data_IF_692867671626
#
_entry.id   IF_692867671626
#
_cell.length_a   1.000
_cell.length_b   1.000
_cell.length_c   1.000
_cell.angle_alpha   90.00
_cell.angle_beta   90.00
_cell.angle_gamma   90.00
#
_symmetry.space_group_name_H-M   'P 1'
#
loop_
_entity.id
_entity.type
_entity.pdbx_description
1 polymer ?
#
# COMPACT_ATOMS: atom_id res chain seq x y z
N UNK A 1 -39.69 -15.74 39.94
CA UNK A 1 -38.08 -15.19 40.25
C UNK A 1 -37.92 -15.27 39.06
N UNK A 2 -37.55 -14.15 38.03
CA UNK A 2 -37.67 -14.25 36.81
C UNK A 2 -36.03 -14.61 36.61
N UNK A 3 -35.52 -15.23 35.68
CA UNK A 3 -34.03 -16.16 35.87
C UNK A 3 -34.12 -15.17 34.46
N UNK A 4 -32.83 -14.31 34.36
CA UNK A 4 -32.48 -13.22 33.26
C UNK A 4 -31.33 -14.13 32.87
N UNK A 5 -31.75 -15.06 31.51
CA UNK A 5 -30.66 -15.45 30.48
C UNK A 5 -30.56 -14.54 29.97
N UNK A 6 -29.94 -14.02 30.39
CA UNK A 6 -28.40 -12.97 29.93
C UNK A 6 -27.76 -13.78 28.78
N UNK A 7 -27.87 -14.59 27.78
CA UNK A 7 -26.58 -15.13 26.98
C UNK A 7 -26.03 -14.27 26.60
N UNK A 8 -24.76 -13.91 27.02
CA UNK A 8 -23.91 -12.61 26.52
C UNK A 8 -23.24 -12.94 25.03
N UNK A 9 -24.16 -13.08 24.12
CA UNK A 9 -24.18 -13.11 22.82
C UNK A 9 -23.06 -12.13 22.55
N UNK A 10 -21.68 -12.94 22.38
CA UNK A 10 -20.50 -12.36 21.70
C UNK A 10 -20.34 -12.02 20.33
N UNK A 11 -20.21 -10.34 20.36
CA UNK A 11 -20.24 -10.01 18.96
C UNK A 11 -19.18 -10.63 18.31
N UNK A 12 -19.43 -11.24 16.97
CA UNK A 12 -17.95 -11.33 16.54
C UNK A 12 -18.41 -10.57 14.98
N UNK A 13 -17.26 -10.51 14.08
CA UNK A 13 -16.67 -10.26 12.95
C UNK A 13 -17.24 -11.12 11.67
N UNK A 14 -18.05 -10.55 11.34
CA UNK A 14 -18.99 -11.41 10.39
C UNK A 14 -18.09 -11.97 8.89
N UNK A 15 -16.69 -11.23 8.88
CA UNK A 15 -15.52 -11.49 7.76
C UNK A 15 -14.87 -12.64 8.48
N UNK A 16 -14.22 -12.81 9.40
CA UNK A 16 -13.63 -13.72 9.89
C UNK A 16 -14.06 -14.21 11.36
N UNK A 17 -15.20 -14.82 11.62
CA UNK A 17 -15.74 -14.80 12.98
C UNK A 17 -14.88 -15.05 14.05
N UNK A 18 -13.77 -13.73 14.30
CA UNK A 18 -13.38 -13.29 15.44
C UNK A 18 -14.13 -12.51 16.27
N UNK A 19 -14.11 -12.76 17.62
CA UNK A 19 -14.30 -10.91 18.28
C UNK A 19 -13.47 -10.08 18.10
N UNK A 20 -13.63 -9.03 19.23
CA UNK A 20 -12.15 -8.11 19.07
C UNK A 20 -10.89 -8.72 19.29
N UNK A 21 -9.83 -8.22 18.13
CA UNK A 21 -8.91 -8.94 17.93
C UNK A 21 -7.63 -7.90 18.67
N UNK A 22 -6.45 -7.93 18.76
CA UNK A 22 -5.08 -7.07 18.68
C UNK A 22 -4.91 -6.79 17.51
N UNK A 23 -4.61 -5.45 17.25
CA UNK A 23 -4.85 -4.49 15.91
C UNK A 23 -2.94 -5.10 15.65
N UNK A 24 -2.19 -4.63 14.69
CA UNK A 24 -0.99 -5.15 14.24
C UNK A 24 -0.27 -3.78 15.15
N UNK A 25 -0.58 -3.14 15.53
CA UNK A 25 0.19 -2.05 16.79
C UNK A 25 0.13 -2.30 18.14
N UNK A 26 -0.56 -3.33 18.24
CA UNK A 26 -0.87 -4.28 19.79
C UNK A 26 -2.62 -3.62 20.45
N UNK A 27 -2.53 -2.45 19.77
CA UNK A 27 -4.14 -1.99 20.34
C UNK A 27 -5.69 -2.55 20.60
N UNK A 28 -6.11 -2.86 21.37
CA UNK A 28 -7.44 -3.81 20.68
C UNK A 28 -8.51 -2.99 20.10
N UNK A 29 -8.59 -3.94 18.74
CA UNK A 29 -9.66 -3.47 17.22
C UNK A 29 -10.99 -3.88 17.58
N UNK A 30 -11.69 -2.93 18.06
CA UNK A 30 -13.16 -2.97 18.14
C UNK A 30 -13.69 -3.72 17.16
N UNK A 31 -15.03 -4.52 17.19
CA UNK A 31 -16.29 -4.34 16.09
C UNK A 31 -16.95 -3.44 15.98
N UNK A 32 -17.25 -2.78 14.67
CA UNK A 32 -17.69 -1.61 14.25
C UNK A 32 -18.42 -2.33 13.50
N UNK A 33 -19.68 -1.44 13.31
CA UNK A 33 -20.69 -1.15 12.37
C UNK A 33 -20.74 -0.48 11.31
N UNK A 34 -20.29 -0.60 10.15
CA UNK A 34 -19.97 0.32 8.83
C UNK A 34 -21.00 0.14 7.75
N UNK A 35 -22.33 0.02 8.25
CA UNK A 35 -23.64 -0.05 7.41
C UNK A 35 -24.39 -0.12 8.13
N UNK A 36 -25.31 0.08 7.21
CA UNK A 36 -27.18 -0.14 8.00
C UNK A 36 -27.57 -1.99 8.46
N UNK A 37 -26.59 -2.46 7.88
CA UNK A 37 -27.28 -4.02 8.19
C UNK A 37 -26.30 -4.10 9.44
N UNK A 38 -27.22 -5.34 10.56
CA UNK A 38 -26.76 -5.63 11.52
C UNK A 38 -25.46 -5.99 12.57
N UNK A 39 -24.83 -6.56 10.97
CA UNK A 39 -23.41 -7.05 11.18
C UNK A 39 -22.01 -6.27 11.72
N UNK A 40 -21.16 -6.86 12.59
CA UNK A 40 -20.24 -6.19 13.13
C UNK A 40 -18.85 -7.08 12.78
N UNK A 41 -17.97 -5.89 11.81
CA UNK A 41 -16.99 -6.21 11.55
C UNK A 41 -15.69 -5.61 12.23
N UNK A 42 -14.59 -6.06 11.84
CA UNK A 42 -13.09 -5.22 12.47
C UNK A 42 -13.27 -4.57 10.79
N UNK A 43 -12.63 -3.02 10.88
CA UNK A 43 -12.26 -1.93 10.10
C UNK A 43 -11.49 -2.71 8.93
N UNK A 44 -10.23 -3.68 9.35
CA UNK A 44 -9.19 -4.06 9.21
C UNK A 44 -10.10 -4.71 8.20
N UNK A 45 -10.96 -5.81 8.29
CA UNK A 45 -11.31 -7.18 7.26
C UNK A 45 -12.18 -6.03 6.11
N UNK A 46 -13.01 -5.06 6.63
CA UNK A 46 -14.26 -4.75 5.88
C UNK A 46 -12.64 -4.20 4.47
N UNK A 47 -11.79 -3.58 4.74
CA UNK A 47 -10.73 -2.40 4.47
C UNK A 47 -9.98 -3.18 3.32
N UNK A 48 -9.57 -4.72 3.88
CA UNK A 48 -9.02 -5.92 3.19
C UNK A 48 -10.20 -6.26 1.87
N UNK A 49 -11.53 -6.48 2.27
CA UNK A 49 -12.48 -7.01 1.52
C UNK A 49 -12.85 -5.70 0.33
N UNK A 50 -13.03 -4.72 0.59
CA UNK A 50 -13.01 -3.64 -0.40
C UNK A 50 -11.77 -3.62 -1.26
N UNK A 51 -10.42 -3.78 -0.81
CA UNK A 51 -9.87 -4.15 -1.97
C UNK A 51 -9.45 -5.52 -2.64
N UNK A 52 -9.88 -6.50 -1.90
CA UNK A 52 -9.99 -7.69 -2.89
C UNK A 52 -11.05 -7.29 -4.01
N UNK A 53 -12.21 -6.18 -3.86
CA UNK A 53 -13.13 -6.22 -4.46
C UNK A 53 -13.20 -4.90 -5.46
N UNK A 54 -11.69 -4.40 -5.95
CA UNK A 54 -11.57 -3.76 -6.53
C UNK A 54 -12.06 -3.41 -7.64
N UNK A 55 -12.41 -2.19 -8.44
CA UNK A 55 -13.38 -2.01 -9.65
C UNK A 55 -14.63 -2.90 -9.40
N UNK A 56 -14.89 -3.37 -8.39
CA UNK A 56 -16.48 -3.73 -8.31
C UNK A 56 -17.06 -3.00 -7.49
N UNK A 57 -18.42 -2.89 -7.12
CA UNK A 57 -19.44 -2.18 -6.57
C UNK A 57 -19.17 -2.66 -4.88
N UNK A 58 -18.63 -3.80 -4.63
CA UNK A 58 -18.63 -3.95 -3.37
C UNK A 58 -17.18 -3.30 -2.65
N UNK A 59 -16.40 -2.62 -3.54
CA UNK A 59 -15.11 -1.99 -3.39
C UNK A 59 -15.78 -0.86 -2.60
N UNK A 60 -16.90 0.17 -2.95
CA UNK A 60 -17.41 1.15 -2.03
C UNK A 60 -19.06 0.51 -1.69
N UNK A 61 -19.91 -0.11 -1.80
CA UNK A 61 -20.85 -0.38 -1.45
C UNK A 61 -21.15 -1.49 -0.72
N UNK A 62 -22.21 -2.08 0.40
CA UNK A 62 -22.69 -2.84 1.13
C UNK A 62 -23.21 -3.92 0.33
N UNK A 63 -22.99 -5.18 0.15
CA UNK A 63 -23.38 -6.37 -0.76
C UNK A 63 -25.10 -6.45 -0.43
N UNK A 64 -25.15 -6.55 0.85
CA UNK A 64 -26.41 -6.85 1.45
C UNK A 64 -27.83 -5.31 1.66
N UNK A 65 -27.11 -4.34 1.89
CA UNK A 65 -27.82 -3.41 2.33
C UNK A 65 -27.99 -1.97 1.13
N UNK A 66 -26.81 -2.48 0.40
CA UNK A 66 -26.03 -1.16 -0.71
C UNK A 66 -25.46 0.06 -0.13
N UNK A 67 -25.57 0.17 1.32
CA UNK A 67 -24.74 1.57 1.37
C UNK A 67 -23.67 1.50 1.57
N UNK A 68 -22.94 3.29 1.48
CA UNK A 68 -21.69 3.62 1.50
C UNK A 68 -20.76 2.57 2.27
N UNK A 69 -19.72 1.69 1.81
CA UNK A 69 -18.65 1.44 3.16
C UNK A 69 -17.54 2.51 3.12
N UNK A 70 -16.89 2.74 4.16
CA UNK A 70 -15.90 3.69 4.77
C UNK A 70 -14.61 3.28 3.85
N UNK A 71 -14.09 4.88 3.84
CA UNK A 71 -12.42 4.45 2.97
C UNK A 71 -11.60 3.62 3.92
N UNK A 72 -11.25 2.29 3.21
CA UNK A 72 -10.25 1.52 3.08
C UNK A 72 -8.71 2.04 3.76
N UNK A 73 -8.48 3.57 3.48
CA UNK A 73 -7.49 3.82 2.71
C UNK A 73 -6.92 4.05 4.32
N UNK A 74 -7.75 4.63 5.36
CA UNK A 74 -7.55 5.56 6.45
C UNK A 74 -6.97 3.88 7.01
N UNK A 75 -7.69 3.04 7.30
CA UNK A 75 -7.38 1.60 7.88
C UNK A 75 -5.63 0.95 7.03
N UNK A 76 -5.92 0.63 6.23
CA UNK A 76 -4.61 -0.09 5.67
C UNK A 76 -3.48 1.24 5.31
N UNK A 77 -3.55 1.57 5.17
CA UNK A 77 -2.46 3.29 4.43
C UNK A 77 -1.74 3.67 5.73
N UNK A 78 -0.46 3.32 6.47
CA UNK A 78 0.13 3.84 7.17
C UNK A 78 0.25 5.67 7.04
N UNK A 79 -0.55 6.18 8.01
CA UNK A 79 -0.78 7.86 7.96
C UNK A 79 0.70 9.02 7.24
N UNK A 80 1.89 8.52 7.57
CA UNK A 80 2.73 8.90 7.11
C UNK A 80 3.70 7.79 6.03
N UNK A 81 4.20 7.32 5.32
CA UNK A 81 4.84 6.54 4.50
C UNK A 81 6.40 7.39 4.24
N UNK A 82 6.99 6.67 4.52
CA UNK A 82 8.94 7.01 4.91
C UNK A 82 8.61 7.68 3.11
N UNK A 83 9.25 8.50 2.72
CA UNK A 83 10.05 8.49 1.33
C UNK A 83 10.93 7.64 1.12
N UNK A 84 9.97 6.99 0.27
CA UNK A 84 10.59 5.65 -0.87
C UNK A 84 11.94 6.18 -1.37
N UNK A 85 12.75 5.41 -1.05
CA UNK A 85 14.04 5.72 -1.74
C UNK A 85 14.24 5.46 -3.21
N UNK A 86 14.39 6.12 -4.01
CA UNK A 86 14.71 6.15 -5.18
C UNK A 86 15.70 4.73 -5.84
N UNK A 87 15.35 4.35 -6.78
CA UNK A 87 16.25 3.27 -7.34
C UNK A 87 16.27 3.43 -8.65
N UNK A 88 17.19 3.51 -9.27
CA UNK A 88 18.11 3.61 -10.83
C UNK A 88 18.45 2.20 -11.01
N UNK A 89 17.65 1.30 -12.04
CA UNK A 89 17.96 0.66 -12.95
C UNK A 89 18.98 1.31 -14.49
N UNK A 90 20.51 0.61 -14.08
CA UNK A 90 21.74 1.51 -15.06
C UNK A 90 21.53 0.26 -16.02
N UNK A 91 21.57 0.47 -17.70
CA UNK A 91 21.98 -0.79 -18.33
C UNK A 91 22.99 -0.03 -19.30
N UNK A 92 24.72 -0.89 -19.05
CA UNK A 92 25.39 -0.30 -19.88
C UNK A 92 26.44 -1.47 -19.81
N UNK A 93 27.21 -1.70 -21.55
CA UNK A 93 27.72 -3.18 -21.56
C UNK A 93 26.86 -4.39 -21.58
N UNK A 94 25.67 -4.16 -21.71
CA UNK A 94 24.82 -5.70 -21.78
C UNK A 94 24.53 -6.17 -19.88
N UNK A 95 24.76 -5.29 -18.97
CA UNK A 95 25.04 -5.31 -17.43
C UNK A 95 23.77 -4.27 -17.10
N UNK A 96 22.87 -4.51 -15.99
CA UNK A 96 22.18 -3.87 -15.44
C UNK A 96 22.73 -4.23 -13.91
N UNK A 97 22.82 -2.99 -13.40
CA UNK A 97 23.09 -2.20 -11.66
C UNK A 97 21.94 -1.40 -11.30
N UNK A 98 21.68 -1.99 -10.18
CA UNK A 98 20.26 -1.38 -8.80
C UNK A 98 21.49 -0.58 -8.44
N UNK A 99 20.62 0.88 -8.10
CA UNK A 99 21.80 2.16 -7.61
C UNK A 99 20.28 2.37 -6.75
N UNK A 100 21.05 2.61 -5.57
CA UNK A 100 19.77 3.63 -4.67
C UNK A 100 20.39 5.14 -4.57
N UNK A 101 19.80 5.93 -4.97
CA UNK A 101 20.07 7.37 -5.46
C UNK A 101 19.31 8.40 -4.44
N UNK A 102 19.85 9.51 -4.22
CA UNK A 102 19.37 10.64 -3.46
C UNK A 102 19.29 11.59 -3.97
N UNK A 103 18.39 12.79 -3.93
CA UNK A 103 17.40 13.72 -4.42
C UNK A 103 18.85 15.30 -4.15
N UNK A 104 18.65 15.95 -5.06
CA UNK A 104 19.50 17.12 -4.50
C UNK A 104 21.18 16.87 -5.24
N UNK A 105 22.16 17.67 -5.17
CA UNK A 105 23.39 18.37 -5.75
C UNK A 105 24.23 17.07 -4.84
N UNK A 106 24.53 16.61 -4.08
CA UNK A 106 25.24 15.81 -3.18
C UNK A 106 24.82 14.15 -3.78
N UNK A 107 23.26 13.94 -3.99
CA UNK A 107 22.92 12.73 -4.31
C UNK A 107 23.39 12.73 -5.62
N UNK A 108 23.60 13.55 -6.34
CA UNK A 108 23.77 13.78 -7.98
C UNK A 108 25.35 13.39 -8.24
N UNK A 109 26.43 14.09 -6.70
CA UNK A 109 27.73 13.53 -7.20
C UNK A 109 28.08 11.92 -6.44
N UNK A 110 27.14 11.79 -5.44
CA UNK A 110 27.63 10.72 -5.13
C UNK A 110 26.87 9.66 -6.33
N UNK A 111 25.81 9.78 -7.12
CA UNK A 111 25.69 8.51 -8.07
C UNK A 111 26.43 8.39 -9.42
N UNK A 112 27.18 10.31 -9.89
CA UNK A 112 28.07 9.99 -10.36
C UNK A 112 29.36 9.64 -10.20
N UNK A 113 29.78 9.82 -9.16
CA UNK A 113 30.95 8.69 -8.81
C UNK A 113 31.10 6.95 -8.76
N UNK A 114 29.68 6.70 -8.23
CA UNK A 114 29.34 4.92 -8.54
C UNK A 114 29.14 4.80 -10.20
N UNK A 115 29.02 5.42 -10.80
CA UNK A 115 28.54 5.60 -12.68
C UNK A 115 30.18 5.13 -12.93
N UNK A 116 30.55 5.98 -12.34
CA UNK A 116 32.32 5.95 -12.97
C UNK A 116 32.92 4.97 -12.55
N UNK A 117 32.45 4.56 -11.50
CA UNK A 117 32.95 2.99 -10.82
C UNK A 117 32.56 1.77 -11.99
N UNK A 118 31.04 1.72 -12.05
CA UNK A 118 30.61 0.62 -13.17
C UNK A 118 30.78 1.10 -14.27
N UNK A 119 31.11 2.01 -15.02
CA UNK A 119 31.37 2.37 -16.38
C UNK A 119 33.01 2.32 -16.82
N UNK A 120 33.67 2.91 -15.64
CA UNK A 120 35.26 2.63 -15.47
C UNK A 120 36.32 3.69 -16.17
N UNK A 121 35.56 5.03 -16.52
CA UNK A 121 35.98 5.96 -17.60
C UNK A 121 34.86 7.12 -16.54
N UNK A 122 35.81 8.17 -17.16
CA UNK A 122 34.87 9.58 -16.74
C UNK A 122 33.53 9.93 -17.53
N UNK A 123 32.32 10.12 -16.27
CA UNK A 123 30.96 10.13 -17.23
C UNK A 123 30.44 11.24 -17.55
N UNK A 124 31.58 12.28 -17.61
CA UNK A 124 30.98 13.56 -18.29
C UNK A 124 31.32 13.98 -19.21
N UNK A 125 31.31 13.03 -20.43
CA UNK A 125 31.07 12.34 -21.91
C UNK A 125 30.14 11.46 -22.16
N UNK A 126 29.51 11.49 -21.00
CA UNK A 126 28.43 9.81 -20.88
C UNK A 126 26.86 10.59 -21.42
N UNK A 127 26.21 10.56 -22.38
CA UNK A 127 24.85 10.56 -22.74
C UNK A 127 23.98 9.60 -22.31
N UNK A 128 23.17 10.41 -21.43
CA UNK A 128 22.53 9.67 -20.21
C UNK A 128 20.91 9.49 -21.04
N UNK A 129 20.27 8.30 -21.12
CA UNK A 129 19.35 8.13 -21.58
C UNK A 129 18.06 7.55 -20.15
N UNK A 130 17.28 8.37 -19.84
CA UNK A 130 16.22 8.36 -18.64
C UNK A 130 15.11 7.28 -19.17
N UNK A 131 14.57 6.26 -18.96
CA UNK A 131 13.58 5.47 -19.01
C UNK A 131 12.84 5.74 -17.92
N UNK A 132 11.41 6.34 -18.24
CA UNK A 132 10.18 5.88 -16.91
C UNK A 132 9.87 5.00 -17.46
N UNK A 133 8.91 3.53 -16.45
CA UNK A 133 8.02 2.87 -16.81
C UNK A 133 7.02 3.37 -16.25
N UNK A 134 6.13 3.89 -17.01
CA UNK A 134 4.38 4.28 -16.54
C UNK A 134 3.77 3.20 -15.87
N UNK A 135 3.34 4.00 -14.41
CA UNK A 135 2.83 2.63 -13.40
C UNK A 135 1.41 1.97 -13.96
N UNK A 136 0.93 3.22 -14.92
CA UNK A 136 -0.47 2.67 -15.58
C UNK A 136 -0.05 1.73 -16.44
N UNK A 137 0.46 1.85 -17.55
CA UNK A 137 0.59 1.27 -18.39
C UNK A 137 1.24 0.37 -19.16
N UNK A 138 2.78 0.20 -17.96
CA UNK A 138 3.98 -0.66 -17.90
C UNK A 138 4.84 -0.22 -18.99
N UNK A 139 4.40 0.28 -20.15
CA UNK A 139 5.28 0.89 -21.13
C UNK A 139 6.29 1.72 -20.52
N UNK A 140 7.73 1.87 -21.38
CA UNK A 140 8.68 2.38 -21.26
C UNK A 140 8.68 3.71 -22.07
N UNK A 141 8.69 4.80 -21.23
CA UNK A 141 8.64 5.69 -22.34
C UNK A 141 9.88 6.55 -21.90
N UNK A 142 10.37 7.42 -23.07
CA UNK A 142 11.71 8.03 -22.78
C UNK A 142 10.73 9.32 -21.84
N UNK A 143 11.88 9.90 -20.90
CA UNK A 143 11.91 10.71 -20.13
C UNK A 143 12.17 11.98 -21.04
N UNK A 144 11.87 13.54 -21.81
CA UNK A 144 12.46 13.95 -22.13
C UNK A 144 12.86 14.77 -21.09
#
# INVERSE_FOLDING_TARGET
>A
MAESNDVETEDFCYICFEGATRGPSGELEPLVQVCRCPTRVHRRCVARWQLYSAGKREEKSCRFCQGTLPDWKEVLTPRALPPAVPILSIYYNNTCCRMKVRPGPDGLRAFLRQLEVIVGRDVANVNFVFRCRCPDTGTLKKAV
#
